data_IF_817295741031
#
_entry.id   IF_817295741031
#
_cell.length_a   1.000
_cell.length_b   1.000
_cell.length_c   1.000
_cell.angle_alpha   90.00
_cell.angle_beta   90.00
_cell.angle_gamma   90.00
#
_symmetry.space_group_name_H-M   'P 1'
#
loop_
_entity.id
_entity.type
_entity.pdbx_description
1 polymer ?
#
# COMPACT_ATOMS: atom_id res chain seq x y z
N UNK A 1 40.67 -60.17 34.30
CA UNK A 1 40.19 -60.80 35.62
C UNK A 1 38.56 -59.94 35.85
N UNK A 2 37.64 -60.22 35.71
CA UNK A 2 35.88 -60.61 36.30
C UNK A 2 35.43 -59.03 36.04
N UNK A 3 34.58 -59.35 35.15
CA UNK A 3 33.34 -58.77 35.44
C UNK A 3 32.40 -58.48 36.48
N UNK A 4 31.09 -57.98 36.53
CA UNK A 4 30.06 -57.73 37.19
C UNK A 4 30.26 -56.41 38.07
N UNK A 5 28.67 -55.34 37.59
CA UNK A 5 27.72 -55.12 38.41
C UNK A 5 26.80 -54.81 37.47
N UNK A 6 25.01 -55.04 37.92
CA UNK A 6 24.30 -55.05 37.06
C UNK A 6 23.35 -53.78 37.70
N UNK A 7 22.87 -52.78 37.72
CA UNK A 7 21.28 -52.45 38.51
C UNK A 7 21.30 -51.36 37.90
N UNK A 8 20.19 -50.40 37.66
CA UNK A 8 18.27 -50.93 37.69
C UNK A 8 17.37 -50.42 37.40
N UNK A 9 16.72 -51.42 36.12
CA UNK A 9 15.32 -51.01 35.87
C UNK A 9 14.43 -50.00 36.52
N UNK A 10 14.22 -48.60 35.89
CA UNK A 10 12.61 -47.99 36.83
C UNK A 10 11.48 -47.63 35.14
N UNK A 11 10.41 -48.22 35.07
CA UNK A 11 9.77 -48.06 34.34
C UNK A 11 9.07 -46.89 35.19
N UNK A 12 8.64 -46.29 34.11
CA UNK A 12 7.24 -45.62 34.31
C UNK A 12 6.57 -45.64 33.23
N UNK A 13 5.64 -45.70 33.30
CA UNK A 13 4.44 -46.22 32.22
C UNK A 13 3.44 -45.04 31.89
N UNK A 14 3.36 -45.07 30.35
CA UNK A 14 1.99 -45.09 29.50
C UNK A 14 1.06 -43.44 29.62
N UNK A 15 1.45 -42.33 28.52
CA UNK A 15 -0.23 -42.23 28.01
C UNK A 15 0.48 -42.04 26.36
N UNK A 16 -0.17 -43.12 25.50
CA UNK A 16 -0.36 -42.93 24.40
C UNK A 16 -1.68 -41.68 24.21
N UNK A 17 -1.57 -40.42 23.49
CA UNK A 17 -2.58 -40.06 23.13
C UNK A 17 -2.13 -39.73 21.18
N UNK A 18 -3.05 -40.69 20.53
CA UNK A 18 -2.68 -40.21 19.01
C UNK A 18 -4.59 -39.25 19.12
N UNK A 19 -4.05 -38.08 18.57
CA UNK A 19 -4.99 -37.15 17.55
C UNK A 19 -4.37 -37.15 16.52
N UNK A 20 -4.93 -37.60 15.73
CA UNK A 20 -4.85 -37.80 14.25
C UNK A 20 -5.61 -36.01 14.16
N UNK A 21 -4.59 -35.22 13.88
CA UNK A 21 -5.17 -33.80 13.47
C UNK A 21 -4.87 -33.73 12.14
N UNK A 22 -5.67 -33.66 11.03
CA UNK A 22 -5.91 -32.94 9.49
C UNK A 22 -5.12 -32.10 9.79
N UNK A 23 -3.79 -31.54 9.00
CA UNK A 23 -3.74 -30.35 8.85
C UNK A 23 -4.48 -29.92 7.58
N UNK A 24 -5.26 -29.28 8.08
CA UNK A 24 -5.63 -27.59 7.28
C UNK A 24 -4.56 -26.94 6.56
N UNK A 25 -4.30 -27.62 5.82
CA UNK A 25 -3.61 -26.61 4.62
C UNK A 25 -4.54 -25.76 3.88
N UNK A 26 -4.35 -24.87 4.93
CA UNK A 26 -5.60 -23.57 4.60
C UNK A 26 -5.00 -23.40 3.35
N UNK A 27 -5.70 -23.59 1.80
CA UNK A 27 -5.07 -22.64 0.85
C UNK A 27 -5.15 -21.32 0.83
N UNK A 28 -3.95 -20.99 1.45
CA UNK A 28 -3.13 -19.97 0.86
C UNK A 28 -3.34 -19.27 -0.98
N UNK A 29 -4.35 -19.01 -1.15
CA UNK A 29 -4.76 -18.67 -2.63
C UNK A 29 -3.21 -17.44 -2.34
N UNK A 30 -2.43 -17.82 -3.57
CA UNK A 30 -1.61 -16.83 -3.73
C UNK A 30 -2.22 -15.85 -4.65
N UNK A 31 -3.18 -14.55 -4.12
CA UNK A 31 -3.41 -14.04 -5.26
C UNK A 31 -2.12 -13.35 -5.97
N UNK A 32 -2.33 -13.71 -6.98
CA UNK A 32 -1.16 -13.16 -8.03
C UNK A 32 -0.89 -11.74 -7.88
N UNK A 33 0.23 -11.55 -6.94
CA UNK A 33 0.81 -10.25 -7.04
C UNK A 33 1.21 -9.45 -8.51
N UNK A 34 0.06 -9.19 -8.86
CA UNK A 34 0.08 -8.53 -10.59
C UNK A 34 1.48 -8.47 -10.85
N UNK A 35 1.74 -9.27 -11.96
CA UNK A 35 3.41 -9.47 -13.02
C UNK A 35 3.31 -8.11 -13.61
N UNK A 36 4.54 -7.81 -13.64
CA UNK A 36 5.21 -6.57 -14.51
C UNK A 36 3.93 -6.21 -15.71
N UNK A 37 3.44 -5.21 -16.07
CA UNK A 37 2.48 -4.87 -17.12
C UNK A 37 1.59 -3.37 -16.42
N UNK A 38 0.65 -2.95 -17.70
CA UNK A 38 0.32 -1.85 -17.45
C UNK A 38 -0.72 -2.20 -16.34
N UNK A 39 -0.65 -0.75 -15.55
CA UNK A 39 -1.31 -0.15 -14.57
C UNK A 39 -2.90 0.93 -15.26
N UNK A 40 -3.61 0.71 -15.20
CA UNK A 40 -4.76 1.36 -15.30
C UNK A 40 -5.40 2.73 -14.39
N UNK A 41 -5.24 4.06 -14.12
CA UNK A 41 -5.51 4.48 -12.43
C UNK A 41 -5.86 5.72 -12.91
N UNK A 42 -6.77 6.09 -11.54
CA UNK A 42 -7.12 7.51 -11.13
C UNK A 42 -7.24 7.83 -10.24
N UNK A 43 -6.38 9.38 -9.66
CA UNK A 43 -5.96 9.80 -8.56
C UNK A 43 -6.95 10.69 -8.24
N UNK A 44 -7.78 10.98 -7.13
CA UNK A 44 -8.38 12.25 -6.18
C UNK A 44 -7.82 12.34 -4.97
N UNK A 45 -7.67 14.01 -5.04
CA UNK A 45 -6.87 14.60 -3.64
C UNK A 45 -8.74 15.16 -3.34
N UNK A 46 -8.09 15.19 -2.09
CA UNK A 46 -9.56 15.93 -1.00
C UNK A 46 -8.31 16.66 0.20
N UNK A 47 -9.06 17.93 0.43
CA UNK A 47 -8.37 18.77 0.88
C UNK A 47 -9.89 19.04 2.24
N UNK A 48 -10.39 18.76 2.92
CA UNK A 48 -11.55 19.15 3.80
C UNK A 48 -11.19 20.65 4.48
N UNK A 49 -9.63 20.84 4.88
CA UNK A 49 -9.64 21.88 5.45
C UNK A 49 -9.36 23.46 4.63
N UNK A 50 -9.55 22.75 3.25
CA UNK A 50 -8.98 24.16 2.05
C UNK A 50 -10.29 25.40 2.51
N UNK A 51 -9.61 26.26 2.34
CA UNK A 51 -10.34 27.91 2.72
C UNK A 51 -9.83 28.95 1.74
N UNK A 52 -8.87 28.36 0.64
CA UNK A 52 -8.68 29.31 -0.14
C UNK A 52 -9.77 30.13 -1.27
N UNK A 53 -9.30 30.59 -2.15
CA UNK A 53 -10.80 31.12 -3.16
C UNK A 53 -11.28 30.38 -4.28
N UNK A 54 -11.13 28.93 -4.21
CA UNK A 54 -11.61 28.08 -4.95
C UNK A 54 -12.12 26.56 -4.41
N UNK A 55 -11.94 26.68 -3.21
CA UNK A 55 -12.24 25.85 -2.17
C UNK A 55 -11.90 24.19 -2.64
N UNK A 56 -10.49 24.35 -3.75
CA UNK A 56 -10.25 22.51 -4.20
C UNK A 56 -8.42 22.59 -4.01
N UNK A 57 -8.16 21.43 -3.90
CA UNK A 57 -6.66 21.15 -3.47
C UNK A 57 -5.53 21.50 -4.46
N UNK A 58 -4.37 21.99 -3.91
CA UNK A 58 -3.58 22.07 -4.61
C UNK A 58 -1.70 21.14 -4.10
N UNK A 59 -2.16 20.01 -4.70
CA UNK A 59 -1.72 18.82 -3.86
C UNK A 59 -0.37 18.74 -4.41
N UNK A 60 1.19 18.36 -4.04
CA UNK A 60 2.03 18.32 -4.72
C UNK A 60 3.09 17.31 -3.56
N UNK A 61 3.98 16.41 -4.47
CA UNK A 61 4.70 15.36 -3.64
C UNK A 61 4.42 14.34 -4.57
N UNK A 62 4.48 12.76 -3.93
CA UNK A 62 4.28 11.65 -5.26
C UNK A 62 3.02 10.71 -4.85
N UNK A 63 2.72 9.98 -5.52
CA UNK A 63 2.17 8.78 -5.63
C UNK A 63 2.96 7.51 -6.36
N UNK A 64 3.26 6.29 -5.72
CA UNK A 64 3.61 5.55 -5.89
C UNK A 64 3.12 4.07 -6.32
N UNK A 65 3.71 3.14 -7.25
CA UNK A 65 3.16 1.85 -6.67
C UNK A 65 4.82 0.71 -6.38
N UNK A 66 4.71 0.07 -5.32
CA UNK A 66 5.87 -0.67 -4.77
C UNK A 66 5.99 -2.36 -5.10
N UNK A 67 7.21 -2.34 -5.37
CA UNK A 67 7.56 -4.01 -5.83
C UNK A 67 7.33 -4.46 -4.09
N UNK A 68 7.46 -6.19 -4.04
CA UNK A 68 7.89 -6.38 -2.76
C UNK A 68 9.09 -6.04 -2.20
N UNK A 69 10.07 -5.85 -2.99
CA UNK A 69 11.13 -5.60 -2.36
C UNK A 69 11.48 -3.92 -2.72
N UNK A 70 10.51 -3.20 -2.48
CA UNK A 70 10.62 -2.01 -2.48
C UNK A 70 10.98 -0.90 -3.67
N UNK A 71 11.17 -1.82 -4.58
CA UNK A 71 11.58 -0.94 -5.84
C UNK A 71 10.07 -0.69 -6.39
N UNK A 72 9.85 1.15 -6.83
CA UNK A 72 9.08 2.55 -6.89
C UNK A 72 8.63 2.09 -8.49
N UNK A 73 7.65 2.63 -9.00
CA UNK A 73 6.65 3.13 -10.31
C UNK A 73 6.14 4.34 -9.67
N UNK A 74 6.16 5.54 -9.73
CA UNK A 74 5.99 6.81 -9.86
C UNK A 74 4.58 7.23 -11.10
N UNK A 75 3.58 7.14 -10.75
CA UNK A 75 2.39 7.24 -10.97
C UNK A 75 2.47 9.00 -11.36
N UNK A 76 1.91 9.28 -10.11
CA UNK A 76 1.80 10.75 -10.02
C UNK A 76 3.42 11.10 -9.46
N UNK A 77 3.33 12.76 -10.03
CA UNK A 77 4.71 13.62 -9.71
C UNK A 77 4.29 15.26 -10.10
N UNK A 78 4.02 15.83 -8.94
CA UNK A 78 4.37 16.77 -8.83
C UNK A 78 5.30 17.78 -7.38
N UNK A 79 6.22 18.61 -7.48
CA UNK A 79 7.18 19.46 -6.68
C UNK A 79 6.40 20.33 -6.28
N UNK A 80 6.58 20.75 -5.19
CA UNK A 80 6.12 22.36 -4.38
C UNK A 80 6.83 22.64 -5.44
N UNK A 81 5.63 24.11 -5.25
CA UNK A 81 6.14 25.14 -6.31
C UNK A 81 5.55 26.58 -5.38
N UNK A 82 4.97 26.20 -4.36
CA UNK A 82 4.51 26.89 -3.29
C UNK A 82 3.15 27.58 -3.64
N UNK A 83 2.97 28.95 -3.89
CA UNK A 83 1.63 29.71 -3.96
C UNK A 83 1.56 29.43 -5.78
N UNK A 84 2.17 29.02 -6.89
CA UNK A 84 1.91 28.39 -7.92
C UNK A 84 1.66 27.12 -8.21
N UNK A 85 1.28 26.20 -7.52
CA UNK A 85 1.46 25.09 -6.89
C UNK A 85 -0.35 25.00 -7.53
N UNK A 86 -0.71 24.34 -9.03
CA UNK A 86 -2.12 24.29 -9.84
C UNK A 86 -3.26 23.03 -8.66
N UNK A 87 -4.32 23.87 -8.59
CA UNK A 87 -5.61 23.40 -8.39
C UNK A 87 -5.64 21.87 -8.63
N UNK A 88 -5.55 21.09 -8.70
CA UNK A 88 -5.93 19.44 -8.73
C UNK A 88 -6.48 18.94 -7.55
N UNK A 89 -8.30 18.52 -8.24
CA UNK A 89 -8.98 17.81 -7.25
C UNK A 89 -8.67 16.02 -7.74
N UNK A 90 -8.18 16.49 -8.97
CA UNK A 90 -8.25 14.67 -9.55
C UNK A 90 -6.97 14.77 -10.63
N UNK A 91 -6.38 13.45 -10.91
CA UNK A 91 -5.29 13.46 -11.98
C UNK A 91 -5.99 11.66 -13.04
N UNK A 92 -5.92 11.70 -13.87
CA UNK A 92 -5.94 12.50 -15.10
C UNK A 92 -7.04 14.06 -15.06
N UNK A 93 -6.83 15.18 -15.29
CA UNK A 93 -7.79 16.34 -15.09
C UNK A 93 -8.85 15.40 -16.19
N UNK A 94 -8.72 14.97 -17.52
CA UNK A 94 -9.24 14.77 -18.68
C UNK A 94 -9.18 13.43 -18.60
N UNK A 95 -9.97 12.65 -18.91
CA UNK A 95 -10.57 11.46 -19.57
C UNK A 95 -10.97 10.17 -17.96
N UNK A 96 -11.21 9.17 -18.24
CA UNK A 96 -11.64 8.44 -17.13
C UNK A 96 -10.36 7.47 -16.38
N UNK A 97 -8.98 7.26 -17.10
CA UNK A 97 -8.10 7.06 -16.22
C UNK A 97 -6.79 7.46 -17.14
N UNK A 98 -5.17 7.55 -16.49
CA UNK A 98 -4.29 7.68 -17.26
C UNK A 98 -3.48 5.69 -16.78
N UNK A 99 -3.03 5.44 -17.81
CA UNK A 99 -1.88 4.45 -17.65
C UNK A 99 -0.23 4.43 -17.55
N UNK A 100 0.23 3.64 -16.71
CA UNK A 100 1.76 3.29 -17.09
C UNK A 100 1.94 1.78 -17.05
N UNK A 101 3.36 2.18 -17.53
CA UNK A 101 4.14 0.36 -17.64
C UNK A 101 4.57 0.36 -15.85
N UNK A 102 4.39 -0.81 -15.20
CA UNK A 102 5.18 -1.21 -14.27
C UNK A 102 6.28 -2.60 -14.18
N UNK A 103 7.23 -2.32 -14.23
CA UNK A 103 7.91 -3.15 -14.59
C UNK A 103 8.71 -4.17 -13.78
N UNK A 104 7.69 -4.46 -12.50
CA UNK A 104 7.49 -5.44 -11.85
C UNK A 104 6.32 -5.76 -11.16
N UNK A 105 6.27 -6.62 -10.11
CA UNK A 105 5.00 -7.00 -9.28
C UNK A 105 4.65 -5.82 -8.27
N UNK A 106 3.48 -5.50 -8.21
CA UNK A 106 3.03 -4.63 -7.23
C UNK A 106 2.61 -5.00 -5.90
N UNK A 107 2.77 -4.71 -4.84
CA UNK A 107 2.64 -5.13 -3.43
C UNK A 107 2.30 -4.38 -2.55
N UNK A 108 2.25 -2.55 -3.08
CA UNK A 108 1.56 -1.61 -2.36
C UNK A 108 1.39 -0.50 -2.96
N UNK A 109 0.30 0.27 -2.86
CA UNK A 109 0.16 1.74 -3.26
C UNK A 109 0.65 2.37 -2.34
N UNK A 110 1.80 4.02 -2.60
CA UNK A 110 1.97 4.61 -1.65
C UNK A 110 1.47 5.89 -1.88
N UNK A 111 1.47 6.85 -1.46
CA UNK A 111 1.02 8.50 -1.59
C UNK A 111 1.67 9.30 -0.34
N UNK A 112 2.88 10.11 -0.57
CA UNK A 112 3.77 11.35 0.00
C UNK A 112 3.29 12.77 -0.48
N UNK A 113 2.20 13.08 -0.09
CA UNK A 113 1.26 14.51 -0.69
C UNK A 113 0.74 15.07 -0.15
N UNK A 114 1.60 16.51 -0.13
CA UNK A 114 1.21 17.72 0.32
C UNK A 114 0.18 18.39 -0.18
N UNK A 115 -0.15 19.39 0.16
CA UNK A 115 -1.13 20.54 0.20
C UNK A 115 -0.32 21.83 0.21
N UNK A 116 -0.55 23.21 -0.68
CA UNK A 116 -0.09 23.86 -0.39
C UNK A 116 -0.96 25.01 0.16
N UNK A 117 -1.03 25.51 1.14
CA UNK A 117 -2.66 26.30 1.33
C UNK A 117 -2.51 28.12 0.91
N UNK A 118 -1.92 27.96 -0.36
CA UNK A 118 -1.47 29.34 -0.81
C UNK A 118 -1.23 30.40 -0.18
N UNK A 119 -0.22 30.08 0.83
CA UNK A 119 0.53 31.25 2.45
C UNK A 119 -0.97 31.70 3.30
N UNK A 120 -1.72 30.66 3.25
CA UNK A 120 -2.75 31.31 4.35
C UNK A 120 -2.72 30.49 5.62
N UNK A 121 -1.88 29.26 5.48
CA UNK A 121 -1.54 28.43 6.53
C UNK A 121 -0.20 27.33 6.64
N UNK A 122 -0.01 27.26 7.19
CA UNK A 122 1.11 25.59 7.35
C UNK A 122 0.53 24.93 6.29
N UNK A 123 1.35 24.27 5.11
CA UNK A 123 0.91 23.04 4.45
C UNK A 123 0.10 21.80 5.17
N UNK A 124 -0.64 21.54 4.59
CA UNK A 124 -1.17 20.61 4.95
C UNK A 124 -0.87 18.80 4.41
N UNK A 125 -0.30 17.88 5.07
CA UNK A 125 -0.23 16.81 4.60
C UNK A 125 -1.72 15.89 4.25
N UNK A 126 -1.42 15.58 3.31
CA UNK A 126 -3.06 14.62 2.30
C UNK A 126 -2.65 13.41 2.67
N UNK A 127 -1.93 12.81 2.81
CA UNK A 127 -1.46 11.51 2.35
C UNK A 127 -0.24 11.16 2.92
N UNK A 128 0.51 10.15 4.25
CA UNK A 128 2.11 9.68 4.29
C UNK A 128 1.90 8.55 4.84
N UNK A 129 2.22 7.55 3.48
CA UNK A 129 2.06 5.79 3.70
C UNK A 129 1.79 5.18 2.78
N UNK A 130 1.29 4.20 3.03
CA UNK A 130 1.06 2.91 2.17
C UNK A 130 0.27 1.84 2.42
N UNK A 131 -0.58 1.25 1.40
CA UNK A 131 -1.86 0.20 1.29
C UNK A 131 -1.33 -0.75 0.43
N UNK A 132 -1.77 -2.06 1.21
CA UNK A 132 -1.17 -3.37 0.42
C UNK A 132 -1.88 -3.40 -0.82
N UNK A 133 -1.56 -3.77 -1.51
CA UNK A 133 -2.58 -4.10 -3.31
C UNK A 133 -3.22 -5.49 -3.00
N UNK A 134 -3.95 -5.53 -3.67
CA UNK A 134 -5.02 -6.86 -3.01
C UNK A 134 -5.82 -6.88 -4.18
N UNK A 135 -5.57 -5.88 -5.54
CA UNK A 135 -6.24 -6.21 -6.89
C UNK A 135 -6.98 -4.83 -7.54
N UNK A 136 -7.74 -4.62 -8.38
CA UNK A 136 -8.54 -3.55 -8.82
C UNK A 136 -9.21 -2.55 -7.50
N UNK A 137 -9.31 -1.88 -7.92
CA UNK A 137 -10.43 -1.02 -6.28
C UNK A 137 -9.96 0.29 -5.95
N UNK A 138 -10.44 0.81 -4.87
CA UNK A 138 -10.20 1.83 -4.13
C UNK A 138 -9.22 1.77 -3.57
N UNK A 139 -7.91 2.86 -3.58
CA UNK A 139 -6.66 3.01 -2.40
C UNK A 139 -7.13 4.34 -1.52
N UNK A 140 -7.66 4.25 -0.44
CA UNK A 140 -7.27 5.46 0.08
C UNK A 140 -6.50 5.95 1.45
N UNK A 141 -4.88 6.74 1.56
CA UNK A 141 -4.20 7.13 2.13
C UNK A 141 -4.58 7.82 2.87
N UNK A 142 -4.60 8.30 3.80
CA UNK A 142 -4.77 9.67 4.61
C UNK A 142 -3.69 9.91 5.50
N UNK A 143 -4.32 11.37 5.94
CA UNK A 143 -3.40 12.02 6.84
C UNK A 143 -4.33 13.16 7.33
N UNK A 144 -3.66 13.76 8.26
CA UNK A 144 -3.98 14.77 9.42
C UNK A 144 -5.03 15.66 8.66
N UNK A 145 -4.02 16.52 7.27
CA UNK A 145 -5.07 17.24 6.25
C UNK A 145 -6.03 16.89 5.84
N UNK A 146 -6.04 15.64 5.15
CA UNK A 146 -7.34 15.12 4.11
C UNK A 146 -6.78 13.70 3.42
N UNK A 147 -6.77 13.60 2.13
CA UNK A 147 -6.92 12.35 1.67
C UNK A 147 -6.28 12.39 0.49
N UNK A 148 -5.34 10.74 -0.10
CA UNK A 148 -5.53 11.01 -1.56
C UNK A 148 -5.99 9.11 -1.95
N UNK A 149 -7.01 9.02 -2.45
CA UNK A 149 -7.41 7.90 -3.36
C UNK A 149 -7.16 7.40 -4.60
N UNK A 150 -5.88 6.56 -4.69
CA UNK A 150 -5.91 5.91 -6.12
C UNK A 150 -6.98 5.21 -6.05
N UNK A 151 -7.22 4.79 -7.47
CA UNK A 151 -8.46 3.96 -8.15
C UNK A 151 -7.87 3.38 -8.99
N UNK A 152 -7.42 1.94 -9.04
CA UNK A 152 -6.88 0.99 -9.97
C UNK A 152 -8.14 0.19 -10.71
N UNK A 153 -8.08 0.82 -11.87
CA UNK A 153 -9.06 -0.14 -12.65
C UNK A 153 -8.48 -1.26 -13.18
N UNK A 154 -7.07 -1.39 -13.97
CA UNK A 154 -7.12 -2.74 -14.37
C UNK A 154 -5.21 -2.91 -14.06
N UNK A 155 -4.47 -4.31 -13.80
CA UNK A 155 -3.33 -4.12 -13.90
C UNK A 155 -3.11 -5.49 -14.50
N UNK A 156 -2.20 -5.44 -15.46
CA UNK A 156 -1.67 -6.45 -16.24
C UNK A 156 -1.98 -6.49 -17.72
#
# INVERSE_FOLDING_TARGET
MRLRSAGRVAAFASTALMLTGIANVGAAHAQELGGPGPIYYSITFSNPRESDDNNLPEPYGEVDVRAPWGQPTTLWEHPDVGINTPTLPRYPDFGPFDHRFVPHPVSEICANVGEDDTGINDDDILADGCLPYTGPGDYTISAEGGSVTVTVYKFG
#
